data_IF_476712325501
#
_entry.id   IF_476712325501
#
_cell.length_a   1.000
_cell.length_b   1.000
_cell.length_c   1.000
_cell.angle_alpha   90.00
_cell.angle_beta   90.00
_cell.angle_gamma   90.00
#
_symmetry.space_group_name_H-M   'P 1'
#
loop_
_entity.id
_entity.type
_entity.pdbx_description
1 polymer ?
#
# COMPACT_ATOMS: atom_id res chain seq x y z
N UNK A 1 -11.16 -13.65 -11.17
CA UNK A 1 -9.63 -13.65 -10.93
C UNK A 1 -9.37 -12.73 -9.32
N UNK A 2 -8.59 -12.78 -8.76
CA UNK A 2 -7.93 -12.48 -7.78
C UNK A 2 -6.59 -12.63 -7.90
N UNK A 3 -6.35 -11.77 -6.71
CA UNK A 3 -4.99 -11.05 -6.65
C UNK A 3 -4.20 -12.11 -5.19
N UNK A 4 -3.20 -12.41 -5.46
CA UNK A 4 -2.35 -12.79 -3.65
C UNK A 4 -1.23 -11.79 -3.36
N UNK A 5 -1.29 -11.63 -2.12
CA UNK A 5 -0.72 -10.56 -1.54
C UNK A 5 0.10 -11.64 -0.40
N UNK A 6 1.33 -11.85 -0.55
CA UNK A 6 2.17 -12.80 0.49
C UNK A 6 2.77 -11.58 1.48
N UNK A 7 2.61 -11.57 3.05
CA UNK A 7 3.11 -10.98 3.92
C UNK A 7 4.41 -11.35 4.40
N UNK A 8 5.94 -10.57 3.90
CA UNK A 8 7.23 -10.69 4.83
C UNK A 8 6.90 -9.77 5.53
N UNK A 9 7.22 -10.41 6.88
CA UNK A 9 7.21 -9.64 8.15
C UNK A 9 8.68 -9.00 8.35
N UNK A 10 9.50 -10.08 7.78
CA UNK A 10 11.44 -9.83 8.22
C UNK A 10 11.74 -8.14 7.77
N UNK A 11 12.25 -7.81 8.73
CA UNK A 11 12.90 -6.71 9.07
C UNK A 11 14.49 -6.53 9.29
N UNK A 12 15.69 -6.30 8.83
CA UNK A 12 16.59 -5.62 9.36
C UNK A 12 16.99 -4.99 11.05
N UNK A 13 15.62 -3.91 10.07
CA UNK A 13 15.57 -2.82 11.62
C UNK A 13 14.24 -2.12 10.85
N UNK A 14 13.34 -1.83 12.57
CA UNK A 14 12.08 -0.77 12.18
C UNK A 14 12.55 0.15 12.22
N UNK A 15 11.55 1.16 11.47
CA UNK A 15 11.54 2.33 11.42
C UNK A 15 10.42 2.58 12.26
N UNK A 16 11.00 4.31 12.98
CA UNK A 16 10.41 4.35 13.43
C UNK A 16 8.47 4.98 14.07
N UNK A 17 8.09 5.31 12.53
CA UNK A 17 6.84 5.37 12.29
C UNK A 17 5.90 4.22 12.05
N UNK A 18 6.83 2.43 11.95
CA UNK A 18 6.02 2.10 10.96
C UNK A 18 5.41 1.10 11.89
N UNK A 19 3.65 1.23 11.82
CA UNK A 19 2.96 0.46 12.54
C UNK A 19 2.87 -0.94 12.20
N UNK A 20 3.17 -1.30 10.61
CA UNK A 20 3.06 -2.73 10.12
C UNK A 20 3.54 -3.79 11.19
N UNK A 21 2.63 -4.91 10.90
CA UNK A 21 3.33 -6.14 11.52
C UNK A 21 5.04 -6.50 11.09
N UNK A 22 5.89 -6.32 11.86
CA UNK A 22 6.92 -6.82 11.56
C UNK A 22 8.59 -7.13 12.79
N UNK A 23 8.99 -8.48 12.22
CA UNK A 23 9.99 -8.61 13.11
C UNK A 23 11.44 -8.66 12.65
N UNK A 24 12.28 -8.55 13.54
CA UNK A 24 13.95 -8.89 13.24
C UNK A 24 14.50 -10.48 13.53
N UNK A 25 13.39 -11.46 13.80
CA UNK A 25 13.56 -12.75 14.28
C UNK A 25 13.97 -13.36 12.77
N UNK A 26 15.08 -12.99 12.31
CA UNK A 26 15.82 -13.37 11.22
C UNK A 26 15.67 -15.77 11.04
N UNK A 27 16.08 -15.81 12.11
CA UNK A 27 16.26 -17.60 12.02
C UNK A 27 14.63 -17.85 11.59
N UNK A 28 14.29 -17.43 11.53
CA UNK A 28 12.36 -17.92 11.26
C UNK A 28 12.22 -18.21 9.90
N UNK A 29 13.33 -17.18 9.19
CA UNK A 29 12.67 -16.76 7.05
C UNK A 29 12.47 -18.33 6.86
N UNK A 30 13.23 -19.55 7.37
CA UNK A 30 12.90 -20.85 6.29
C UNK A 30 11.94 -21.26 6.84
N UNK A 31 11.51 -21.66 8.11
CA UNK A 31 10.52 -22.27 8.42
C UNK A 31 8.96 -21.54 7.94
N UNK A 32 9.30 -20.07 8.21
CA UNK A 32 8.36 -19.16 7.80
C UNK A 32 7.76 -19.57 5.80
N UNK A 33 8.89 -19.78 5.33
CA UNK A 33 8.44 -20.11 3.70
C UNK A 33 7.80 -21.14 3.79
N UNK A 34 8.07 -22.66 4.59
CA UNK A 34 7.56 -23.94 4.46
C UNK A 34 6.27 -23.39 4.66
N UNK A 35 5.81 -22.73 5.70
CA UNK A 35 4.07 -22.47 6.19
C UNK A 35 3.70 -21.77 5.14
N UNK A 36 4.35 -20.93 4.43
CA UNK A 36 3.52 -20.06 3.58
C UNK A 36 3.37 -20.95 2.11
N UNK A 37 3.81 -21.91 1.65
CA UNK A 37 4.04 -22.70 0.59
C UNK A 37 2.66 -24.20 0.94
N UNK A 38 2.64 -24.41 2.41
CA UNK A 38 1.76 -25.21 2.96
C UNK A 38 0.36 -24.24 2.72
N UNK A 39 -0.03 -23.32 3.24
CA UNK A 39 -0.95 -22.24 3.16
C UNK A 39 -1.60 -22.26 1.96
N UNK A 40 -0.09 -22.01 1.20
CA UNK A 40 -0.57 -21.21 -0.52
C UNK A 40 -1.49 -22.74 -1.04
N UNK A 41 -0.92 -24.05 -0.80
CA UNK A 41 -1.65 -25.23 -1.13
C UNK A 41 -2.64 -25.32 -0.62
N UNK A 42 -3.54 -24.97 0.49
CA UNK A 42 -4.22 -25.39 1.34
C UNK A 42 -5.69 -23.96 0.82
N UNK A 43 -5.21 -23.12 0.13
CA UNK A 43 -6.04 -21.89 -0.22
C UNK A 43 -6.10 -21.90 -2.04
N UNK A 44 -6.59 -22.65 -2.85
CA UNK A 44 -6.61 -22.84 -3.94
C UNK A 44 -7.31 -21.61 -4.83
N UNK A 45 -6.82 -21.18 -6.11
CA UNK A 45 -7.72 -19.78 -6.33
C UNK A 45 -7.30 -20.64 -8.17
N UNK A 46 -8.43 -20.29 -8.78
CA UNK A 46 -8.71 -21.10 -10.25
C UNK A 46 -7.57 -19.93 -11.03
N UNK A 47 -7.43 -18.47 -10.83
CA UNK A 47 -7.01 -17.73 -11.44
C UNK A 47 -6.18 -16.02 -10.98
N UNK A 48 -4.91 -16.52 -11.10
CA UNK A 48 -3.82 -15.13 -10.65
C UNK A 48 -3.63 -14.33 -11.36
N UNK A 49 -4.34 -12.91 -10.76
CA UNK A 49 -3.59 -11.78 -11.96
C UNK A 49 -2.18 -10.93 -11.95
N UNK A 50 -2.74 -11.00 -10.13
CA UNK A 50 -1.43 -10.29 -9.08
C UNK A 50 -0.53 -10.95 -8.07
N UNK A 51 0.50 -10.85 -8.06
CA UNK A 51 1.36 -10.96 -6.97
C UNK A 51 1.94 -10.08 -6.48
N UNK A 52 1.40 -9.68 -5.43
CA UNK A 52 2.63 -9.40 -4.48
C UNK A 52 3.00 -9.52 -3.14
N UNK A 53 4.55 -9.22 -2.90
CA UNK A 53 5.23 -9.71 -1.83
C UNK A 53 5.47 -8.24 -1.23
N UNK A 54 4.65 -8.36 -0.07
CA UNK A 54 4.91 -6.80 0.76
C UNK A 54 5.35 -6.90 2.91
N UNK A 55 4.86 -6.24 3.26
CA UNK A 55 4.68 -6.03 4.55
C UNK A 55 5.97 -5.49 5.30
N UNK A 56 6.80 -6.32 6.01
CA UNK A 56 8.11 -6.16 6.63
C UNK A 56 8.83 -5.22 5.70
N UNK A 57 9.58 -6.48 5.15
CA UNK A 57 10.42 -6.12 3.95
C UNK A 57 10.95 -7.49 3.22
N UNK A 58 10.25 -7.69 2.46
CA UNK A 58 10.51 -8.94 1.16
C UNK A 58 11.75 -9.16 0.64
N UNK A 59 12.95 -8.08 0.66
CA UNK A 59 14.50 -7.93 -0.02
C UNK A 59 14.53 -8.62 1.35
N UNK A 60 14.69 -8.49 2.68
CA UNK A 60 15.47 -9.42 3.93
C UNK A 60 15.78 -10.93 3.11
N UNK A 61 14.64 -11.60 2.33
CA UNK A 61 14.47 -12.68 1.65
C UNK A 61 16.16 -13.09 0.81
N UNK A 62 16.79 -13.96 0.67
CA UNK A 62 18.30 -14.45 0.05
C UNK A 62 17.62 -15.01 -1.05
N UNK A 63 18.50 -14.62 -2.41
CA UNK A 63 17.35 -15.47 -3.29
C UNK A 63 17.03 -16.54 -3.84
N UNK A 64 17.56 -17.41 -2.82
CA UNK A 64 17.82 -18.97 -2.65
C UNK A 64 16.38 -19.01 -1.65
N UNK A 65 16.14 -17.81 -0.88
CA UNK A 65 15.14 -18.24 0.04
C UNK A 65 13.50 -17.54 -1.27
N UNK A 66 14.07 -16.36 -1.73
CA UNK A 66 12.89 -15.92 -2.87
C UNK A 66 12.80 -17.01 -4.04
N UNK A 67 13.77 -17.49 -4.36
CA UNK A 67 13.21 -18.71 -5.44
C UNK A 67 12.22 -19.73 -5.11
N UNK A 68 13.05 -20.30 -3.50
CA UNK A 68 12.13 -21.32 -2.99
C UNK A 68 10.39 -21.54 -2.93
N UNK A 69 10.02 -19.82 -2.33
CA UNK A 69 8.77 -19.00 -2.23
C UNK A 69 8.21 -19.23 -3.25
N UNK A 70 8.89 -18.80 -4.53
CA UNK A 70 8.43 -18.22 -5.69
C UNK A 70 8.12 -19.72 -6.77
N UNK A 71 8.73 -20.55 -6.36
CA UNK A 71 8.54 -22.06 -7.00
C UNK A 71 7.17 -22.81 -6.27
N UNK A 72 7.30 -22.42 -4.81
CA UNK A 72 6.38 -23.28 -3.86
C UNK A 72 5.14 -22.83 -4.38
N UNK A 73 4.73 -20.89 -4.75
CA UNK A 73 3.77 -20.20 -5.26
C UNK A 73 3.21 -21.39 -6.39
N UNK A 74 4.32 -21.20 -7.21
CA UNK A 74 4.21 -22.02 -8.70
C UNK A 74 3.09 -23.03 -8.54
N UNK A 75 4.17 -24.21 -7.64
CA UNK A 75 3.50 -25.41 -7.30
C UNK A 75 1.96 -25.23 -6.56
N UNK A 76 1.77 -24.32 -6.42
CA UNK A 76 0.43 -24.03 -5.77
C UNK A 76 -0.69 -23.73 -6.36
N UNK A 77 -0.77 -21.99 -7.51
CA UNK A 77 -1.44 -21.69 -8.16
C UNK A 77 -1.11 -21.81 -9.50
N UNK A 78 -2.08 -21.45 -10.69
CA UNK A 78 -1.51 -21.09 -11.75
C UNK A 78 -0.91 -19.96 -12.32
N UNK A 79 -0.40 -19.07 -12.08
CA UNK A 79 0.26 -18.21 -12.78
C UNK A 79 0.10 -17.82 -14.19
N UNK A 80 -0.45 -18.51 -14.64
CA UNK A 80 0.29 -18.33 -16.08
C UNK A 80 -0.86 -17.39 -16.86
N UNK A 81 -1.85 -16.81 -16.36
CA UNK A 81 -2.02 -15.20 -16.48
C UNK A 81 -1.87 -14.22 -15.66
N UNK A 82 -0.77 -14.23 -14.54
CA UNK A 82 -0.42 -13.14 -14.21
C UNK A 82 0.33 -12.02 -15.23
N UNK A 83 -0.34 -11.27 -14.46
CA UNK A 83 0.12 -9.71 -15.47
C UNK A 83 1.23 -8.76 -14.40
N UNK A 84 1.24 -8.44 -13.33
CA UNK A 84 1.58 -7.85 -12.19
C UNK A 84 2.44 -8.42 -11.47
N UNK A 85 3.46 -8.96 -11.30
CA UNK A 85 4.53 -9.37 -10.33
C UNK A 85 5.47 -8.04 -8.97
N UNK A 86 4.78 -7.85 -8.31
CA UNK A 86 5.54 -6.68 -7.57
C UNK A 86 6.43 -7.63 -6.22
N UNK A 87 7.56 -6.68 -6.03
CA UNK A 87 8.00 -6.92 -4.96
C UNK A 87 8.17 -5.69 -4.17
N UNK A 88 8.18 -5.73 -2.93
CA UNK A 88 9.03 -4.26 -2.13
C UNK A 88 10.32 -4.97 -1.45
N UNK A 89 11.38 -3.12 -1.77
CA UNK A 89 12.39 -3.64 -1.55
C UNK A 89 12.90 -2.20 -0.69
N UNK A 90 13.58 -2.39 0.31
CA UNK A 90 14.54 -1.89 0.70
C UNK A 90 15.95 -1.16 -0.22
N UNK A 91 16.42 -0.04 -0.26
CA UNK A 91 17.69 0.79 -0.96
C UNK A 91 18.94 -0.10 -0.60
N UNK A 92 18.85 -0.22 1.02
CA UNK A 92 20.12 -1.42 1.25
C UNK A 92 20.53 -2.45 0.53
N UNK A 93 19.11 -3.03 0.54
CA UNK A 93 19.61 -4.58 -0.13
C UNK A 93 19.21 -4.63 -1.66
N UNK A 94 19.81 -3.34 -2.40
CA UNK A 94 19.14 -3.66 -4.14
C UNK A 94 20.92 -3.97 -4.11
N UNK A 95 21.27 -5.16 -5.28
CA UNK A 95 22.24 -5.03 -6.02
C UNK A 95 22.39 -5.02 -7.34
N UNK A 96 22.95 -5.20 -8.39
CA UNK A 96 22.48 -5.55 -9.25
C UNK A 96 22.24 -6.91 -10.04
N UNK A 97 22.82 -8.30 -8.65
CA UNK A 97 22.97 -9.59 -8.66
C UNK A 97 21.11 -9.82 -7.99
N UNK A 98 20.98 -9.26 -6.95
CA UNK A 98 19.66 -9.53 -6.01
C UNK A 98 18.46 -9.20 -7.29
N UNK A 99 18.36 -7.74 -8.07
CA UNK A 99 17.09 -7.65 -8.85
C UNK A 99 17.17 -8.46 -10.38
N UNK A 100 18.44 -8.34 -10.86
CA UNK A 100 18.66 -9.69 -11.71
C UNK A 100 18.04 -11.34 -11.46
N UNK A 101 18.32 -11.70 -10.45
CA UNK A 101 17.31 -12.51 -10.15
C UNK A 101 16.11 -12.75 -9.61
N UNK A 102 15.56 -11.44 -9.13
CA UNK A 102 14.18 -11.20 -8.87
C UNK A 102 13.35 -11.29 -10.39
N UNK A 103 13.90 -10.47 -11.40
CA UNK A 103 13.16 -10.46 -12.63
C UNK A 103 13.98 -12.26 -13.26
N UNK A 104 14.98 -12.71 -13.30
CA UNK A 104 14.30 -14.04 -13.56
C UNK A 104 13.30 -14.97 -13.19
N UNK A 105 12.95 -14.61 -11.50
CA UNK A 105 11.93 -15.39 -11.22
C UNK A 105 10.45 -14.52 -11.98
N UNK A 106 10.17 -13.74 -12.44
CA UNK A 106 9.43 -13.39 -12.98
C UNK A 106 8.67 -12.05 -12.74
N UNK A 107 9.36 -11.68 -12.10
CA UNK A 107 9.23 -10.09 -10.77
C UNK A 107 9.66 -8.92 -12.06
N UNK A 108 8.15 -8.10 -12.52
CA UNK A 108 7.73 -7.03 -13.75
C UNK A 108 7.75 -6.03 -13.00
N UNK A 109 7.63 -5.74 -11.56
CA UNK A 109 7.30 -4.13 -10.53
C UNK A 109 8.35 -4.59 -9.42
N UNK A 110 9.01 -3.11 -9.11
CA UNK A 110 9.41 -3.15 -8.14
C UNK A 110 8.86 -1.93 -7.16
N UNK A 111 8.69 -1.92 -5.78
CA UNK A 111 7.99 -0.73 -4.97
C UNK A 111 8.79 -0.74 -3.91
N UNK A 112 9.75 0.40 -3.71
CA UNK A 112 10.92 1.27 -3.19
C UNK A 112 10.61 1.92 -2.37
N UNK A 113 10.99 1.35 -1.12
CA UNK A 113 10.99 2.42 0.08
C UNK A 113 12.18 3.79 0.48
N UNK A 114 12.60 4.84 -0.53
CA UNK A 114 12.93 5.67 -0.56
C UNK A 114 12.68 6.21 -0.06
N UNK A 115 11.63 7.48 0.26
CA UNK A 115 10.99 7.82 1.81
C UNK A 115 11.38 9.09 1.60
N UNK A 116 12.65 9.78 1.23
CA UNK A 116 13.39 10.87 1.15
C UNK A 116 14.36 10.86 0.37
N UNK A 117 15.22 12.18 -0.14
CA UNK A 117 16.16 12.06 -0.68
C UNK A 117 17.03 13.07 0.27
N UNK A 118 16.79 13.24 1.64
CA UNK A 118 17.47 14.24 2.24
C UNK A 118 18.28 13.33 3.42
N UNK A 119 19.29 13.33 3.84
CA UNK A 119 20.00 12.69 4.67
C UNK A 119 19.32 12.52 6.24
N UNK A 120 19.47 13.82 6.58
CA UNK A 120 18.64 14.22 8.09
C UNK A 120 17.23 13.85 8.19
N UNK A 121 16.51 13.76 7.14
CA UNK A 121 15.34 13.07 7.02
C UNK A 121 15.60 11.48 7.54
N UNK A 122 16.37 10.75 6.35
CA UNK A 122 16.17 9.75 6.36
C UNK A 122 16.84 9.34 7.88
N UNK A 123 17.97 9.39 8.44
CA UNK A 123 18.46 9.58 9.52
C UNK A 123 17.27 9.69 10.87
N UNK A 124 16.49 10.48 10.91
CA UNK A 124 15.61 11.10 12.02
C UNK A 124 14.46 9.62 12.00
N UNK A 125 13.77 9.29 10.81
CA UNK A 125 12.71 8.21 10.43
C UNK A 125 13.37 6.81 10.66
N UNK A 126 14.99 6.85 11.14
CA UNK A 126 15.63 5.45 11.56
C UNK A 126 15.81 4.70 9.88
N UNK A 127 15.74 5.36 8.71
CA UNK A 127 15.73 5.00 7.71
C UNK A 127 18.04 4.09 7.80
N UNK A 128 17.64 2.69 7.18
CA UNK A 128 19.33 2.64 6.63
C UNK A 128 20.32 3.03 5.86
N UNK A 129 19.65 3.23 4.54
CA UNK A 129 20.00 4.44 3.57
C UNK A 129 20.20 5.50 3.59
N UNK A 130 20.91 6.35 2.49
CA UNK A 130 21.33 7.71 2.69
C UNK A 130 20.53 7.76 1.01
N UNK A 131 20.92 8.90 1.08
CA UNK A 131 19.97 9.23 -0.19
C UNK A 131 20.82 8.97 -2.02
N UNK A 132 22.33 8.75 -1.39
CA UNK A 132 23.28 8.26 -2.42
C UNK A 132 22.67 6.99 -2.58
N UNK A 133 22.40 5.83 -1.49
CA UNK A 133 22.11 4.65 -1.85
C UNK A 133 20.88 4.19 -2.37
N UNK A 134 19.69 5.03 -2.09
CA UNK A 134 18.17 5.46 -3.18
C UNK A 134 18.76 5.54 -4.20
N UNK A 135 19.00 6.29 -4.54
CA UNK A 135 20.28 6.48 -6.37
C UNK A 135 20.78 5.48 -6.52
N UNK A 136 21.72 4.90 -6.23
CA UNK A 136 22.49 3.75 -6.87
C UNK A 136 21.26 2.55 -6.72
N UNK A 137 20.59 2.52 -5.68
CA UNK A 137 19.40 1.15 -6.31
C UNK A 137 18.66 1.82 -7.30
N UNK A 138 17.80 2.94 -7.47
CA UNK A 138 16.71 3.13 -8.42
C UNK A 138 17.96 3.13 -9.86
N UNK A 139 19.27 3.55 -10.13
CA UNK A 139 20.15 2.78 -11.41
C UNK A 139 19.87 1.62 -11.56
N UNK A 140 20.88 0.39 -10.13
CA UNK A 140 20.76 -0.71 -10.51
C UNK A 140 19.08 -1.34 -10.68
N UNK A 141 17.98 -1.24 -10.31
CA UNK A 141 16.71 -1.43 -10.64
C UNK A 141 16.77 -1.25 -12.44
N UNK A 142 16.63 0.01 -12.87
CA UNK A 142 16.89 0.13 -14.09
C UNK A 142 17.79 -0.58 -14.83
N UNK A 143 19.08 -0.83 -14.74
CA UNK A 143 19.93 -1.09 -15.41
C UNK A 143 19.61 -3.11 -15.83
N UNK A 144 19.04 -3.37 -14.87
CA UNK A 144 18.88 -4.50 -15.06
C UNK A 144 17.48 -5.16 -15.61
N UNK A 145 17.11 -4.16 -16.30
CA UNK A 145 15.55 -4.04 -17.33
C UNK A 145 14.77 -4.14 -16.49
N UNK A 146 14.30 -3.68 -15.28
CA UNK A 146 12.81 -3.44 -15.33
C UNK A 146 12.91 -2.06 -15.43
N UNK A 147 11.00 -2.09 -15.96
CA UNK A 147 10.87 -1.24 -16.43
C UNK A 147 9.59 -0.41 -15.48
N UNK A 148 8.86 -0.98 -14.55
CA UNK A 148 7.70 -0.81 -13.89
C UNK A 148 8.12 -0.76 -12.56
N UNK A 149 8.68 0.27 -11.65
CA UNK A 149 9.04 0.91 -10.98
C UNK A 149 8.46 2.21 -10.41
N UNK A 150 7.74 1.58 -8.81
CA UNK A 150 7.48 2.71 -7.80
C UNK A 150 8.67 2.88 -6.88
N UNK A 151 8.09 4.08 -6.48
CA UNK A 151 9.11 4.93 -5.02
C UNK A 151 8.16 5.02 -4.42
N UNK A 152 8.25 5.08 -3.19
CA UNK A 152 7.34 5.63 -1.91
C UNK A 152 8.21 6.82 -1.17
N UNK A 153 7.65 7.99 -1.25
CA UNK A 153 8.27 9.37 -0.52
C UNK A 153 7.21 9.55 1.04
N UNK A 154 7.55 10.63 1.90
CA UNK A 154 6.94 10.60 2.63
C UNK A 154 6.80 12.31 3.19
N UNK A 155 5.91 12.94 3.03
CA UNK A 155 6.33 14.23 3.82
C UNK A 155 5.29 14.64 4.99
N UNK A 156 5.82 15.61 5.51
CA UNK A 156 5.53 16.03 7.08
C UNK A 156 6.21 15.18 7.75
N UNK A 157 8.01 14.79 7.50
CA UNK A 157 8.89 14.16 8.41
C UNK A 157 9.06 15.78 9.45
N UNK A 158 9.60 14.87 11.08
CA UNK A 158 9.86 16.45 11.54
C UNK A 158 11.04 16.80 11.33
N UNK A 159 10.94 18.30 11.22
CA UNK A 159 11.83 19.34 10.56
C UNK A 159 12.25 19.04 9.04
N UNK A 160 11.31 18.48 8.29
CA UNK A 160 11.37 18.49 6.79
C UNK A 160 10.36 19.70 6.35
N UNK A 161 10.85 20.61 5.25
CA UNK A 161 10.45 22.05 4.91
C UNK A 161 10.03 21.41 3.64
N UNK A 162 9.39 22.75 3.48
CA UNK A 162 8.53 22.43 1.49
C UNK A 162 9.33 22.52 0.77
N UNK A 163 10.70 23.20 0.87
CA UNK A 163 11.93 22.75 -0.06
C UNK A 163 12.26 21.68 0.19
N UNK A 164 12.65 21.17 1.10
CA UNK A 164 13.32 19.80 0.98
C UNK A 164 12.41 18.87 0.07
N UNK A 165 11.19 18.84 0.72
CA UNK A 165 9.98 18.16 0.43
C UNK A 165 10.34 18.37 -1.69
N UNK A 166 9.89 19.72 -2.12
CA UNK A 166 9.87 20.02 -3.16
C UNK A 166 11.13 19.63 -4.12
N UNK A 167 12.24 19.85 -3.36
CA UNK A 167 13.52 19.04 -3.96
C UNK A 167 13.51 17.61 -3.85
N UNK A 168 12.93 16.76 -3.22
CA UNK A 168 12.82 15.26 -3.30
C UNK A 168 11.99 14.66 -4.27
N UNK A 169 10.29 15.48 -4.40
CA UNK A 169 9.95 15.16 -5.79
C UNK A 169 10.21 15.74 -6.91
N UNK A 170 11.07 16.60 -7.39
CA UNK A 170 11.63 17.01 -8.44
C UNK A 170 12.49 16.19 -8.30
N UNK A 171 13.55 15.39 -7.42
CA UNK A 171 14.65 14.24 -7.94
C UNK A 171 14.19 13.21 -8.30
N UNK A 172 12.86 12.36 -7.47
CA UNK A 172 11.78 11.47 -7.96
C UNK A 172 11.74 11.69 -9.40
N UNK A 173 10.71 12.75 -9.93
CA UNK A 173 10.23 13.03 -11.36
C UNK A 173 11.80 12.48 -12.32
N UNK A 174 13.26 12.99 -11.90
CA UNK A 174 13.99 13.36 -12.49
C UNK A 174 14.80 11.90 -12.84
N UNK A 175 14.50 10.85 -12.61
CA UNK A 175 14.23 9.00 -12.61
C UNK A 175 13.46 8.67 -13.98
N UNK A 176 12.27 9.45 -14.06
CA UNK A 176 11.73 8.99 -15.38
C UNK A 176 10.99 7.68 -14.82
N UNK A 177 10.69 7.65 -13.35
CA UNK A 177 10.06 6.42 -12.64
C UNK A 177 8.41 6.41 -13.20
N UNK A 178 8.09 5.32 -12.85
CA UNK A 178 6.68 4.77 -13.64
C UNK A 178 5.50 5.19 -12.71
N UNK A 179 5.79 5.39 -11.37
CA UNK A 179 4.80 5.83 -10.16
C UNK A 179 5.62 5.91 -9.33
N UNK A 180 5.11 6.77 -8.36
CA UNK A 180 5.51 7.26 -6.96
C UNK A 180 3.67 7.27 -6.02
N UNK A 181 4.08 6.81 -4.61
CA UNK A 181 3.92 7.13 -4.09
C UNK A 181 4.06 7.86 -3.01
N UNK A 182 3.14 8.85 -2.41
CA UNK A 182 3.45 9.71 -1.15
C UNK A 182 2.43 9.66 -0.15
N UNK A 183 2.99 9.79 0.55
CA UNK A 183 2.18 9.17 1.89
C UNK A 183 2.36 10.24 3.09
N UNK A 184 1.71 11.00 3.65
CA UNK A 184 1.46 11.85 4.82
C UNK A 184 2.08 10.96 5.99
N UNK A 185 3.49 12.01 7.09
CA UNK A 185 3.30 11.12 7.89
C UNK A 185 2.73 11.03 9.09
N UNK A 186 2.22 9.44 9.14
CA UNK A 186 1.19 9.85 10.54
C UNK A 186 2.16 8.98 11.74
N UNK A 187 0.94 9.35 13.00
CA UNK A 187 1.77 9.06 14.49
C UNK A 187 0.93 8.35 14.99
N UNK A 188 0.68 7.04 14.24
CA UNK A 188 0.47 6.23 15.05
C UNK A 188 0.86 5.18 16.40
N UNK A 189 -0.29 5.62 16.96
CA UNK A 189 -0.49 5.06 18.94
C UNK A 189 0.55 3.62 18.68
N UNK A 190 1.38 3.75 19.90
CA UNK A 190 2.36 2.46 20.11
C UNK A 190 3.88 2.31 19.07
N UNK A 191 4.29 3.77 18.00
CA UNK A 191 5.10 3.70 17.27
C UNK A 191 6.40 3.92 17.79
N UNK A 192 7.51 3.76 17.51
CA UNK A 192 8.44 5.12 18.69
C UNK A 192 8.28 6.51 18.28
N UNK A 193 8.32 7.06 17.13
CA UNK A 193 8.01 8.38 16.65
C UNK A 193 6.59 8.77 17.14
N UNK A 194 5.85 8.02 17.61
CA UNK A 194 4.51 8.43 18.27
C UNK A 194 5.11 8.91 19.81
N UNK A 195 5.45 8.05 20.48
CA UNK A 195 6.19 8.08 21.98
C UNK A 195 7.19 9.55 21.79
N UNK A 196 8.16 9.89 20.58
CA UNK A 196 9.07 11.00 20.20
C UNK A 196 8.36 12.04 20.62
N UNK A 197 6.86 11.93 20.34
CA UNK A 197 6.25 13.30 19.76
C UNK A 197 5.68 13.65 21.16
N UNK A 198 5.38 12.35 22.10
CA UNK A 198 4.29 13.00 23.47
C UNK A 198 5.25 12.72 24.55
N UNK A 199 6.72 12.81 24.47
CA UNK A 199 7.33 13.24 25.17
C UNK A 199 8.17 14.74 24.99
N UNK A 200 7.80 15.27 23.37
CA UNK A 200 8.12 16.89 23.14
C UNK A 200 9.42 16.46 22.32
N UNK A 201 9.87 15.30 22.24
CA UNK A 201 11.32 14.91 21.09
C UNK A 201 11.35 15.34 19.59
N UNK A 202 10.30 15.60 19.21
CA UNK A 202 10.26 15.98 18.05
C UNK A 202 8.83 16.82 18.11
N UNK A 203 8.68 17.30 17.00
CA UNK A 203 7.24 18.33 16.68
C UNK A 203 6.79 17.92 15.07
N UNK A 204 4.92 17.84 15.02
CA UNK A 204 4.46 17.61 13.69
C UNK A 204 4.56 18.90 13.18
N UNK A 205 4.96 18.32 11.52
CA UNK A 205 4.82 19.41 11.29
C UNK A 205 3.54 20.08 11.02
N UNK A 206 3.47 21.33 11.04
CA UNK A 206 1.95 22.30 10.82
C UNK A 206 1.01 22.01 10.13
N UNK A 207 -0.09 21.97 9.75
CA UNK A 207 -0.85 21.89 9.20
C UNK A 207 -0.72 22.40 7.42
N UNK A 208 -1.07 23.55 7.70
CA UNK A 208 -0.83 24.06 6.47
C UNK A 208 0.75 23.49 5.91
N UNK A 209 1.64 23.62 6.33
CA UNK A 209 2.61 23.09 5.57
C UNK A 209 2.65 21.82 4.94
N UNK A 210 1.39 20.72 5.81
CA UNK A 210 1.71 19.72 5.10
C UNK A 210 0.76 19.94 4.19
N UNK A 211 -0.24 20.49 4.11
CA UNK A 211 -1.21 21.23 2.87
C UNK A 211 -0.63 21.60 1.45
N UNK A 212 0.69 23.17 2.30
CA UNK A 212 1.52 22.84 0.63
C UNK A 212 2.35 22.34 0.47
N UNK A 213 2.54 21.14 0.74
CA UNK A 213 3.78 19.93 0.44
C UNK A 213 2.42 18.98 -0.43
N UNK A 214 1.29 19.04 0.26
CA UNK A 214 0.69 18.03 -0.70
C UNK A 214 0.35 18.82 -2.25
N UNK A 215 -0.26 20.23 -1.95
CA UNK A 215 -0.81 20.81 -2.92
C UNK A 215 0.47 20.97 -4.51
N UNK A 216 2.18 20.99 -3.73
CA UNK A 216 3.08 21.39 -4.34
C UNK A 216 3.43 19.58 -5.24
N UNK A 217 3.42 18.41 -4.23
CA UNK A 217 3.47 17.19 -4.77
C UNK A 217 2.66 16.96 -6.08
N UNK A 218 1.07 17.77 -6.19
CA UNK A 218 0.15 17.51 -7.39
C UNK A 218 0.50 17.70 -8.13
N UNK A 219 0.71 19.23 -8.19
CA UNK A 219 1.55 20.35 -9.02
C UNK A 219 2.39 19.64 -9.77
N UNK A 220 3.24 20.14 -9.57
CA UNK A 220 4.75 18.79 -9.94
C UNK A 220 4.33 17.82 -10.63
N UNK A 221 3.71 16.88 -9.95
CA UNK A 221 3.49 15.44 -10.60
C UNK A 221 2.78 15.67 -11.47
N UNK A 222 1.46 16.60 -11.44
CA UNK A 222 0.71 16.45 -12.84
C UNK A 222 1.47 17.35 -13.82
N UNK A 223 2.28 18.00 -13.43
CA UNK A 223 2.97 18.99 -14.85
C UNK A 223 4.11 17.90 -15.51
N UNK A 224 4.67 17.01 -14.86
CA UNK A 224 5.71 16.03 -14.75
C UNK A 224 4.60 14.87 -15.84
N UNK A 225 3.62 15.00 -16.09
CA UNK A 225 2.33 13.76 -16.86
C UNK A 225 1.93 13.05 -16.10
N UNK A 226 2.20 13.01 -14.48
CA UNK A 226 1.62 11.32 -13.98
C UNK A 226 0.27 11.90 -13.63
N UNK A 227 -0.55 10.82 -13.91
CA UNK A 227 -2.26 10.92 -13.25
C UNK A 227 -2.34 10.71 -11.47
N UNK A 228 -3.06 11.34 -10.79
CA UNK A 228 -3.16 10.69 -9.52
C UNK A 228 -4.58 10.04 -9.44
N UNK A 229 -4.10 8.46 -8.98
CA UNK A 229 -5.45 7.48 -9.58
C UNK A 229 -6.02 7.51 -8.20
N UNK A 230 -5.57 7.95 -7.19
CA UNK A 230 -6.08 7.41 -5.88
C UNK A 230 -5.21 7.96 -4.51
N UNK A 231 -5.74 8.15 -3.40
CA UNK A 231 -5.21 9.39 -2.51
C UNK A 231 -3.80 9.17 -2.04
N UNK A 232 -2.93 8.46 -2.29
CA UNK A 232 -1.07 8.57 -2.42
C UNK A 232 -0.43 8.44 -3.34
N UNK A 233 -0.96 7.71 -4.88
CA UNK A 233 -0.38 7.31 -5.51
C UNK A 233 -0.76 7.66 -7.05
N UNK A 234 0.42 8.06 -7.44
CA UNK A 234 0.39 8.91 -8.61
C UNK A 234 1.28 7.92 -9.94
N UNK A 235 0.71 7.54 -11.08
CA UNK A 235 1.79 6.88 -12.10
C UNK A 235 1.69 7.85 -13.35
N UNK A 236 2.74 7.32 -14.32
CA UNK A 236 2.32 7.54 -15.61
C UNK A 236 1.06 6.80 -16.57
N UNK A 237 0.95 7.59 -17.18
CA UNK A 237 -0.54 6.60 -18.14
C UNK A 237 -0.61 5.60 -18.22
N UNK A 238 -1.26 4.49 -17.61
CA UNK A 238 -0.97 2.88 -17.56
C UNK A 238 -0.55 2.16 -17.10
N UNK A 239 0.42 3.08 -16.25
CA UNK A 239 1.04 2.41 -15.01
C UNK A 239 0.70 2.06 -13.58
N UNK A 240 -0.34 2.75 -13.69
CA UNK A 240 -1.39 2.15 -11.94
C UNK A 240 -1.05 1.23 -10.91
N UNK A 241 -0.65 0.85 -10.03
CA UNK A 241 -0.82 -0.73 -9.52
C UNK A 241 -1.59 -1.33 -9.47
N UNK A 242 -1.84 -2.27 -10.14
CA UNK A 242 -2.91 -3.65 -10.62
C UNK A 242 -3.21 -4.38 -9.24
N UNK A 243 -2.28 -4.59 -9.04
CA UNK A 243 -2.54 -4.98 -7.20
C UNK A 243 -3.44 -4.33 -6.11
N UNK A 244 -2.49 -2.95 -6.49
CA UNK A 244 -3.45 -2.04 -5.15
C UNK A 244 -4.91 -1.57 -5.12
N UNK A 245 -4.38 -1.08 -6.67
CA UNK A 245 -6.29 -0.87 -7.48
C UNK A 245 -7.20 -1.62 -7.20
N UNK A 246 -6.81 -3.29 -7.11
CA UNK A 246 -8.22 -4.39 -6.59
C UNK A 246 -8.80 -3.88 -5.14
N UNK A 247 -8.04 -3.34 -4.47
CA UNK A 247 -7.99 -3.12 -3.05
C UNK A 247 -9.42 -1.57 -2.85
N UNK A 248 -8.71 -1.12 -4.10
CA UNK A 248 -10.45 -0.28 -4.29
C UNK A 248 -11.38 -0.36 -5.38
N UNK A 249 -11.16 -0.92 -5.94
CA UNK A 249 -12.61 -2.10 -6.92
C UNK A 249 -13.09 -3.08 -6.36
N UNK A 250 -12.98 -3.14 -4.79
CA UNK A 250 -12.95 -4.33 -4.05
C UNK A 250 -13.21 -5.88 -5.07
N UNK A 251 -12.16 -6.02 -5.72
CA UNK A 251 -12.20 -7.34 -6.51
C UNK A 251 -11.35 -8.72 -5.33
N UNK A 252 -11.58 -9.71 -5.02
CA UNK A 252 -10.83 -10.68 -4.32
C UNK A 252 -9.66 -11.19 -4.23
N UNK A 253 -8.61 -11.02 -3.17
CA UNK A 253 -7.45 -11.32 -3.37
C UNK A 253 -7.37 -12.45 -1.97
N UNK A 254 -6.47 -13.27 -1.81
CA UNK A 254 -5.81 -13.86 -0.94
C UNK A 254 -4.61 -13.30 -0.36
N UNK A 255 -4.60 -13.07 0.98
CA UNK A 255 -3.22 -12.66 1.73
C UNK A 255 -2.83 -13.75 2.29
N UNK A 256 -1.38 -14.07 2.33
CA UNK A 256 -0.73 -15.04 2.75
C UNK A 256 0.20 -14.89 4.04
N UNK A 257 0.37 -15.51 4.68
CA UNK A 257 1.00 -15.24 5.98
C UNK A 257 0.97 -14.60 7.63
N UNK A 258 2.14 -14.68 8.12
CA UNK A 258 1.11 -13.88 9.54
C UNK A 258 0.76 -12.23 9.45
N UNK A 259 -0.63 -12.03 9.86
CA UNK A 259 -1.09 -10.61 9.78
C UNK A 259 -1.42 -10.24 8.32
N UNK A 260 -1.44 -11.12 7.53
CA UNK A 260 -1.90 -10.75 6.05
C UNK A 260 -3.58 -11.04 5.83
N UNK A 261 -4.14 -9.87 5.26
CA UNK A 261 -5.95 -9.89 4.79
C UNK A 261 -6.19 -10.39 4.15
N UNK A 262 -7.30 -11.13 3.44
CA UNK A 262 -8.40 -11.43 2.47
C UNK A 262 -9.13 -11.08 2.50
N UNK A 263 -9.73 -10.87 1.09
CA UNK A 263 -10.82 -11.06 1.13
C UNK A 263 -11.77 -11.72 0.14
N UNK A 264 -13.05 -11.97 -0.10
CA UNK A 264 -13.83 -13.00 -0.92
C UNK A 264 -14.59 -12.50 -2.15
N UNK A 265 -14.85 -10.84 -1.77
CA UNK A 265 -15.79 -10.36 -2.34
C UNK A 265 -16.80 -9.75 -1.09
N UNK A 266 -17.01 -10.28 -0.23
CA UNK A 266 -18.36 -10.23 0.81
C UNK A 266 -17.44 -9.91 2.11
N UNK A 267 -16.78 -10.85 2.68
CA UNK A 267 -16.11 -10.98 4.06
C UNK A 267 -15.16 -10.91 4.11
N UNK A 268 -14.33 -10.58 4.54
CA UNK A 268 -12.64 -9.98 5.03
C UNK A 268 -12.01 -11.00 6.26
N UNK A 269 -10.90 -11.54 5.43
CA UNK A 269 -9.94 -12.75 6.77
C UNK A 269 -9.02 -12.03 6.89
N UNK A 270 -8.13 -12.96 8.31
CA UNK A 270 -6.75 -12.07 8.11
C UNK A 270 -6.25 -13.43 9.45
N UNK A 271 -4.97 -13.22 8.83
CA UNK A 271 -4.20 -14.29 9.94
C UNK A 271 -3.62 -13.62 11.52
N UNK A 272 -3.08 -14.16 12.25
CA UNK A 272 -3.10 -13.31 13.42
C UNK A 272 -1.53 -13.18 12.67
N UNK A 273 -1.42 -12.11 14.06
CA UNK A 273 -0.07 -10.79 13.85
C UNK A 273 0.79 -11.64 14.95
N UNK A 274 1.07 -12.97 14.75
CA UNK A 274 1.86 -13.65 15.16
C UNK A 274 2.54 -14.90 14.69
N UNK A 275 4.13 -14.66 14.50
CA UNK A 275 4.59 -15.86 13.34
C UNK A 275 4.63 -16.63 13.83
N UNK A 276 4.72 -17.04 15.52
CA UNK A 276 5.13 -18.57 16.02
C UNK A 276 3.24 -19.44 15.51
N UNK A 277 2.57 -18.33 16.15
CA UNK A 277 1.47 -18.56 16.27
C UNK A 277 0.54 -19.21 15.12
N UNK A 278 0.99 -18.23 13.91
CA UNK A 278 1.15 -18.99 12.15
C UNK A 278 1.81 -20.18 12.03
N UNK A 279 2.63 -20.25 12.05
CA UNK A 279 3.85 -21.20 11.65
C UNK A 279 3.34 -22.90 12.25
N UNK A 280 2.98 -22.90 13.80
CA UNK A 280 2.56 -23.90 14.30
C UNK A 280 1.16 -24.25 14.01
N UNK A 281 0.23 -23.23 13.48
CA UNK A 281 -1.11 -23.59 12.92
C UNK A 281 -1.07 -24.24 11.65
N UNK A 282 -0.16 -23.96 10.74
CA UNK A 282 -0.26 -24.24 9.29
C UNK A 282 0.63 -25.65 9.60
N UNK A 283 1.69 -25.37 10.17
CA UNK A 283 2.42 -27.10 10.33
C UNK A 283 1.34 -28.26 11.42
N UNK A 284 0.41 -27.86 11.78
CA UNK A 284 -0.52 -28.70 12.23
C UNK A 284 -1.89 -28.95 11.35
N UNK A 285 -1.43 -28.38 9.91
CA UNK A 285 -2.42 -28.09 9.18
C UNK A 285 -3.84 -27.60 9.12
N UNK A 286 -3.72 -26.71 10.40
CA UNK A 286 -4.74 -25.52 10.19
C UNK A 286 -4.75 -24.16 9.43
N UNK A 287 -5.92 -23.86 9.15
CA UNK A 287 -5.71 -22.43 8.62
C UNK A 287 -5.76 -21.51 9.73
N UNK A 288 -5.32 -20.80 9.90
CA UNK A 288 -5.83 -19.64 11.39
C UNK A 288 -6.67 -18.72 11.14
N UNK A 289 -7.48 -18.39 10.21
CA UNK A 289 -7.95 -18.01 9.46
C UNK A 289 -9.15 -17.23 10.29
N UNK A 290 -9.01 -15.72 10.86
CA UNK A 290 -10.12 -15.26 11.23
C UNK A 290 -11.00 -14.58 10.48
N UNK A 291 -12.15 -14.90 10.25
CA UNK A 291 -13.45 -13.58 9.77
C UNK A 291 -13.79 -12.17 10.91
N UNK A 292 -14.02 -11.72 9.85
CA UNK A 292 -14.18 -10.42 10.17
C UNK A 292 -15.91 -10.38 9.69
N UNK A 293 -16.75 -10.04 10.87
CA UNK A 293 -18.13 -9.94 10.91
C UNK A 293 -18.33 -8.71 10.47
N UNK A 294 -18.95 -8.28 9.36
CA UNK A 294 -19.02 -6.74 9.62
C UNK A 294 -20.94 -6.79 8.93
N UNK A 295 -21.89 -6.19 9.75
CA UNK A 295 -23.09 -5.48 9.38
C UNK A 295 -23.11 -5.00 8.21
N UNK A 296 -24.28 -4.78 7.81
CA UNK A 296 -24.52 -4.45 6.54
C UNK A 296 -23.67 -2.75 6.39
N UNK A 297 -24.21 -1.90 7.02
CA UNK A 297 -23.97 -0.44 7.54
C UNK A 297 -22.33 -0.18 7.60
N UNK A 298 -21.55 -1.41 8.17
CA UNK A 298 -19.99 -1.43 8.00
C UNK A 298 -20.07 -1.34 6.67
N UNK A 299 -20.54 -2.56 5.79
CA UNK A 299 -19.97 -2.51 4.09
C UNK A 299 -20.32 -1.44 3.59
N UNK A 300 -21.41 -1.02 4.39
CA UNK A 300 -21.69 -0.21 3.33
C UNK A 300 -20.85 1.36 3.19
N UNK A 301 -20.24 1.86 4.84
CA UNK A 301 -19.17 2.54 5.18
C UNK A 301 -18.15 2.24 4.39
N UNK A 302 -17.29 1.03 4.44
CA UNK A 302 -16.19 0.68 3.54
C UNK A 302 -16.65 0.79 2.09
N UNK A 303 -17.52 0.53 1.49
CA UNK A 303 -18.23 1.01 0.15
C UNK A 303 -17.69 2.55 -0.05
N UNK A 304 -18.10 3.21 0.41
CA UNK A 304 -18.50 4.81 0.85
C UNK A 304 -16.63 5.03 0.66
N UNK A 305 -15.91 5.00 1.71
CA UNK A 305 -14.40 4.91 2.35
C UNK A 305 -13.85 4.51 1.24
N UNK A 306 -13.91 3.16 0.61
CA UNK A 306 -12.66 3.17 -0.60
C UNK A 306 -13.09 3.66 -1.78
N UNK A 307 -14.34 3.94 -2.02
CA UNK A 307 -14.07 4.62 -3.32
C UNK A 307 -13.94 6.28 -3.43
N UNK A 308 -14.25 6.67 -2.59
CA UNK A 308 -14.52 8.26 -2.17
C UNK A 308 -12.88 8.66 -2.34
N UNK A 309 -12.13 7.62 -2.18
CA UNK A 309 -10.60 7.85 -1.90
C UNK A 309 -10.19 7.53 -3.48
N UNK A 310 -10.16 7.22 -4.49
CA UNK A 310 -9.88 6.79 -5.94
C UNK A 310 -10.63 8.09 -6.49
N UNK A 311 -9.90 8.43 -7.76
CA UNK A 311 -9.94 9.43 -8.66
C UNK A 311 -11.41 9.36 -9.38
N UNK A 312 -11.87 8.13 -9.40
CA UNK A 312 -12.89 7.67 -10.38
C UNK A 312 -14.29 7.64 -9.53
N UNK A 313 -14.15 7.67 -8.38
CA UNK A 313 -15.39 8.18 -7.09
C UNK A 313 -15.88 6.85 -7.01
N UNK A 314 -16.93 7.03 -6.08
CA UNK A 314 -18.62 6.13 -5.38
C UNK A 314 -19.41 6.09 -6.58
N UNK A 315 -20.00 5.11 -7.19
CA UNK A 315 -20.82 4.83 -7.85
C UNK A 315 -22.19 4.61 -7.14
N UNK A 316 -23.53 5.33 -7.61
CA UNK A 316 -24.58 5.66 -6.74
C UNK A 316 -25.09 4.39 -7.08
N UNK A 317 -25.62 4.23 -8.75
CA UNK A 317 -25.86 3.03 -8.93
C UNK A 317 -25.74 1.52 -8.31
N UNK A 318 -24.04 1.10 -7.65
CA UNK A 318 -23.42 -0.06 -7.58
C UNK A 318 -24.26 0.14 -6.11
N UNK A 319 -24.11 1.74 -5.42
CA UNK A 319 -25.35 2.10 -4.15
C UNK A 319 -26.34 1.07 -3.96
N UNK A 320 -26.92 1.64 -4.75
CA UNK A 320 -28.56 1.04 -5.13
C UNK A 320 -28.70 -0.50 -5.39
N UNK A 321 -27.84 -0.81 -6.30
CA UNK A 321 -27.93 -2.35 -6.25
C UNK A 321 -28.06 -3.15 -5.05
N UNK A 322 -26.88 -2.79 -4.28
CA UNK A 322 -26.13 -3.45 -3.48
C UNK A 322 -26.74 -3.61 -1.85
N UNK A 323 -27.10 -2.29 -1.65
CA UNK A 323 -27.82 -1.75 -0.46
C UNK A 323 -29.38 -1.00 -0.55
N UNK A 324 -29.90 -0.99 -1.85
CA UNK A 324 -31.19 -0.24 -1.71
C UNK A 324 -31.34 0.52 -2.08
N UNK A 325 -32.44 0.98 -1.85
CA UNK A 325 -32.87 2.47 -2.29
C UNK A 325 -33.17 3.80 -0.87
N UNK A 326 -33.42 3.34 -0.11
CA UNK A 326 -33.70 3.78 1.03
C UNK A 326 -31.89 4.32 1.44
N UNK A 327 -30.93 3.29 1.95
CA UNK A 327 -29.14 3.98 2.10
C UNK A 327 -29.03 4.54 0.27
N UNK A 328 -29.41 4.57 -0.74
CA UNK A 328 -28.98 6.04 -1.62
C UNK A 328 -29.93 6.73 -1.37
N UNK A 329 -31.08 7.01 -1.14
CA UNK A 329 -31.62 8.37 -0.55
C UNK A 329 -31.01 8.90 0.28
N UNK A 330 -29.92 8.26 1.81
CA UNK A 330 -29.49 8.39 2.83
C UNK A 330 -28.22 9.34 1.87
N UNK A 331 -27.56 8.79 1.44
CA UNK A 331 -26.32 9.04 0.67
C UNK A 331 -26.47 9.96 0.09
N UNK A 332 -27.25 10.41 -0.80
CA UNK A 332 -27.35 11.42 -1.24
C UNK A 332 -27.60 12.87 -1.07
N UNK A 333 -28.97 12.41 0.19
CA UNK A 333 -29.15 13.98 1.15
C UNK A 333 -27.90 14.00 2.13
N UNK A 334 -26.86 13.22 2.64
CA UNK A 334 -25.58 13.91 3.08
C UNK A 334 -24.95 14.39 2.07
N UNK A 335 -24.74 13.83 0.69
CA UNK A 335 -23.72 14.28 -0.05
C UNK A 335 -24.53 15.63 -0.81
N UNK A 336 -25.22 16.15 -0.57
CA UNK A 336 -26.15 17.59 -1.21
C UNK A 336 -25.02 19.27 -0.51
N UNK A 337 -24.87 18.66 0.59
CA UNK A 337 -24.08 20.60 0.99
C UNK A 337 -22.88 19.78 0.74
N UNK A 338 -21.84 19.16 0.43
CA UNK A 338 -20.48 18.73 -0.32
C UNK A 338 -20.48 19.13 -1.43
N UNK A 339 -21.96 18.68 -2.35
CA UNK A 339 -21.90 19.03 -3.99
C UNK A 339 -21.77 20.61 -4.04
N UNK A 340 -22.65 21.52 -3.14
CA UNK A 340 -22.85 22.65 -2.85
C UNK A 340 -21.75 23.29 -2.60
N UNK A 341 -20.72 22.91 -1.83
CA UNK A 341 -19.82 23.79 -1.91
C UNK A 341 -18.42 23.38 -2.76
N UNK A 342 -18.52 22.68 -3.61
CA UNK A 342 -17.71 21.84 -4.42
C UNK A 342 -16.88 20.97 -4.13
N UNK A 343 -17.04 20.55 -2.63
CA UNK A 343 -16.22 19.47 -2.09
C UNK A 343 -16.60 18.13 -2.68
N UNK A 344 -18.03 17.95 -3.24
CA UNK A 344 -17.77 16.74 -4.21
C UNK A 344 -18.53 17.35 -5.19
N UNK A 345 -18.11 16.29 -6.69
CA UNK A 345 -19.02 16.78 -7.75
C UNK A 345 -19.45 15.35 -8.04
N UNK A 346 -20.62 15.99 -8.63
CA UNK A 346 -21.64 14.63 -9.40
C UNK A 346 -21.41 14.28 -10.87
N UNK A 347 -20.50 13.18 -11.81
CA UNK A 347 -20.70 13.13 -12.69
C UNK A 347 -22.10 12.07 -13.39
N UNK A 348 -23.08 12.16 -13.60
CA UNK A 348 -23.74 10.67 -13.99
C UNK A 348 -24.14 9.84 -12.88
N UNK A 349 -23.89 8.51 -12.45
CA UNK A 349 -23.82 7.73 -11.50
C UNK A 349 -23.10 8.09 -10.78
N UNK A 350 -21.44 9.24 -10.82
CA UNK A 350 -20.44 8.81 -9.72
C UNK A 350 -20.80 10.39 -8.85
N UNK A 351 -19.79 10.21 -7.93
CA UNK A 351 -20.02 10.78 -6.98
C UNK A 351 -18.23 10.97 -6.85
N UNK A 352 -17.83 12.16 -6.54
CA UNK A 352 -15.75 12.29 -6.60
C UNK A 352 -16.11 13.02 -5.66
N UNK A 353 -14.99 13.06 -5.05
CA UNK A 353 -14.05 14.24 -4.47
C UNK A 353 -12.63 14.69 -5.17
N UNK A 354 -12.97 15.97 -5.68
CA UNK A 354 -11.72 16.98 -6.79
C UNK A 354 -10.48 16.66 -5.94
N UNK A 355 -9.53 16.51 -6.69
CA UNK A 355 -8.23 16.56 -6.03
C UNK A 355 -7.63 17.19 -5.36
N UNK A 356 -8.27 18.77 -5.15
CA UNK A 356 -7.62 19.75 -4.53
C UNK A 356 -8.18 19.63 -2.83
N UNK A 357 -9.08 18.40 -2.71
CA UNK A 357 -9.99 18.28 -1.43
C UNK A 357 -9.54 16.70 -0.94
N UNK A 358 -8.64 16.01 -1.30
CA UNK A 358 -7.90 14.83 -1.19
C UNK A 358 -7.59 14.86 0.07
N UNK A 359 -6.72 16.09 0.69
CA UNK A 359 -5.81 15.79 2.26
C UNK A 359 -7.20 16.15 2.92
N UNK A 360 -8.00 16.56 2.67
CA UNK A 360 -9.40 16.67 3.15
C UNK A 360 -10.79 15.51 3.51
N UNK A 361 -10.65 14.64 2.64
CA UNK A 361 -11.08 13.63 2.03
C UNK A 361 -12.06 12.86 3.39
N UNK A 362 -11.07 12.92 4.12
CA UNK A 362 -11.78 12.23 5.67
C UNK A 362 -12.79 12.83 6.75
N UNK A 363 -13.06 13.76 6.46
CA UNK A 363 -14.26 14.93 6.63
C UNK A 363 -15.53 14.87 5.78
N UNK A 364 -15.14 14.97 4.61
CA UNK A 364 -16.19 14.67 3.70
C UNK A 364 -16.92 12.87 3.85
N UNK A 365 -15.57 12.08 3.63
CA UNK A 365 -16.31 10.75 3.76
C UNK A 365 -17.03 10.93 5.13
N UNK A 366 -16.58 10.83 6.29
CA UNK A 366 -17.15 10.59 7.39
C UNK A 366 -18.65 11.35 7.83
N UNK A 367 -19.10 12.08 7.13
CA UNK A 367 -20.71 12.79 7.09
C UNK A 367 -21.17 11.39 5.85
N UNK A 368 -20.97 11.24 5.15
CA UNK A 368 -21.57 10.14 4.28
C UNK A 368 -21.72 8.72 4.95
N UNK A 369 -20.99 8.33 6.01
CA UNK A 369 -20.79 7.14 6.77
C UNK A 369 -22.27 7.01 7.10
N UNK A 370 -22.98 6.10 7.69
CA UNK A 370 -23.77 5.64 7.90
C UNK A 370 -24.17 5.32 9.73
N UNK A 371 -24.73 6.19 10.19
CA UNK A 371 -25.02 5.65 11.63
C UNK A 371 -26.18 5.06 12.12
N UNK A 372 -26.08 4.09 12.74
CA UNK A 372 -26.80 3.60 13.20
C UNK A 372 -27.90 3.95 14.48
N UNK A 373 -28.94 3.94 14.74
CA UNK A 373 -30.07 4.92 15.27
C UNK A 373 -30.16 3.82 16.67
#
# INVERSE_FOLDING_TARGET
>A
MAGIYVHIPFCKQRCIYCDFYSTVMHASIDKYIDALVAEAKMRPIDKVKTLYLGGGTPSQLSPAQMARLVDGLHSAYDLSALEEFTVEVNPDDVSPGYITALRHMGVNRISMGVQSFVDSELRLINRRHDAQGARRAIAAIVEAGIKNISIDLIFGIPGQTLESWTDSVNEAISFGIQHISAYNLSYEPGTRLWMMRERGEVAEVDDSTCVAMYDTLIQRLKDAGYVHYEISNYCLPGWHSRHNSAYWDGTPYVGLGAAAHSYDGTTRYYNPASLNEYIDAINAGNLPLVAEEAEWWERYDEAVMVALRTSRGLNVDAIRSRFGEKVTQYLLSNSAIHITTGALVQEGSFLRIPERHFMTSDSIIRHLLYTPN
#
